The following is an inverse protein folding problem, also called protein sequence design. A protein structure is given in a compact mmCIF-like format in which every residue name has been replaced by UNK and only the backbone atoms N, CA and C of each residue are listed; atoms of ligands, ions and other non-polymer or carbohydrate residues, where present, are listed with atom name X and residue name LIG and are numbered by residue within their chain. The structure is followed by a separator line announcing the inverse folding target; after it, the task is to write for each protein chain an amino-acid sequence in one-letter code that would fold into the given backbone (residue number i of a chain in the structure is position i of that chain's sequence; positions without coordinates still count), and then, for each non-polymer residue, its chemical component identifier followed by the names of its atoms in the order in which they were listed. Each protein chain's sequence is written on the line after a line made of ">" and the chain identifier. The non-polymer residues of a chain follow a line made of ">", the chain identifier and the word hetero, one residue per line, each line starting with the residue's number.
data_IF_405972476866
#
_entry.id   IF_405972476866
#
_cell.length_a   1.000
_cell.length_b   1.000
_cell.length_c   1.000
_cell.angle_alpha   90.00
_cell.angle_beta   90.00
_cell.angle_gamma   90.00
#
_symmetry.space_group_name_H-M   'P 1'
#
loop_
_entity.id
_entity.type
_entity.pdbx_description
1 polymer ?
#
# COMPACT_ATOMS: atom_id res chain seq x y z
N UNK A 1 -6.15 -57.62 37.73
CA UNK A 1 -6.71 -56.70 37.61
C UNK A 1 -6.40 -55.38 36.34
N UNK A 2 -6.90 -55.03 35.80
CA UNK A 2 -6.57 -54.23 34.78
C UNK A 2 -6.55 -52.93 35.00
N UNK A 3 -5.86 -51.90 35.04
CA UNK A 3 -5.84 -50.82 35.20
C UNK A 3 -5.62 -49.51 34.28
N UNK A 4 -6.66 -49.04 33.26
CA UNK A 4 -6.85 -48.63 32.76
C UNK A 4 -6.50 -46.99 33.62
N UNK A 5 -6.25 -45.76 33.06
CA UNK A 5 -6.06 -45.00 31.55
C UNK A 5 -5.19 -43.72 31.99
N UNK A 6 -4.62 -43.41 31.03
CA UNK A 6 -3.42 -42.63 30.95
C UNK A 6 -4.07 -41.58 30.10
N UNK A 7 -5.04 -40.56 30.56
CA UNK A 7 -5.63 -39.14 29.53
C UNK A 7 -4.92 -38.72 29.25
N UNK A 8 -4.20 -38.36 27.74
CA UNK A 8 -3.87 -37.19 27.14
C UNK A 8 -5.06 -36.55 27.10
N UNK A 9 -5.02 -35.63 27.94
CA UNK A 9 -5.25 -33.82 27.71
C UNK A 9 -4.51 -33.24 26.33
N UNK A 10 -5.16 -33.10 25.03
CA UNK A 10 -4.80 -32.87 24.03
C UNK A 10 -5.03 -31.05 24.01
N UNK A 11 -4.72 -30.03 24.42
CA UNK A 11 -5.09 -28.82 24.26
C UNK A 11 -4.54 -28.49 22.90
N UNK A 12 -6.38 -28.34 21.93
CA UNK A 12 -5.97 -27.25 20.67
C UNK A 12 -5.89 -25.94 20.53
N UNK A 13 -4.77 -25.54 21.11
CA UNK A 13 -4.83 -24.27 20.40
C UNK A 13 -4.99 -23.98 18.95
N UNK A 14 -6.01 -23.16 18.44
CA UNK A 14 -6.73 -22.77 18.06
C UNK A 14 -5.79 -21.39 17.72
N UNK A 15 -4.79 -21.35 16.53
CA UNK A 15 -4.41 -20.11 16.02
C UNK A 15 -5.67 -19.76 15.18
N UNK A 16 -6.25 -19.13 15.54
CA UNK A 16 -7.28 -18.33 14.95
C UNK A 16 -6.50 -16.99 14.20
N UNK A 17 -5.92 -17.36 13.19
CA UNK A 17 -5.35 -16.45 12.01
C UNK A 17 -6.52 -15.81 11.80
N UNK A 18 -6.50 -14.26 12.05
CA UNK A 18 -7.59 -13.42 11.48
C UNK A 18 -7.62 -13.38 10.09
N UNK A 19 -7.96 -12.98 9.09
CA UNK A 19 -7.96 -12.54 7.77
C UNK A 19 -7.46 -11.32 7.77
N UNK A 20 -6.17 -10.95 7.36
CA UNK A 20 -5.43 -8.98 7.24
C UNK A 20 -6.59 -9.12 6.37
N UNK A 21 -7.20 -7.76 6.20
CA UNK A 21 -7.60 -6.97 5.63
C UNK A 21 -6.54 -5.80 4.56
N UNK A 22 -6.26 -5.96 3.53
CA UNK A 22 -5.46 -5.21 3.11
C UNK A 22 -6.41 -3.60 3.05
N UNK A 23 -5.33 -2.67 3.59
CA UNK A 23 -5.61 -1.27 4.12
C UNK A 23 -5.59 -0.65 3.04
N UNK A 24 -6.33 0.79 2.81
CA UNK A 24 -6.08 1.51 2.15
C UNK A 24 -5.58 3.19 2.71
N UNK A 25 -4.82 3.69 1.84
CA UNK A 25 -4.26 5.20 1.95
C UNK A 25 -4.74 5.91 1.52
N UNK A 26 -5.60 7.25 1.30
CA UNK A 26 -6.26 8.21 0.30
C UNK A 26 -5.87 9.33 1.06
N UNK A 27 -5.04 10.08 0.06
CA UNK A 27 -4.54 11.82 0.19
C UNK A 27 -4.59 12.51 -0.84
N UNK A 28 -5.67 13.60 -0.48
CA UNK A 28 -6.52 14.52 -1.08
C UNK A 28 -5.48 15.65 -1.04
N UNK A 29 -4.51 15.88 -0.63
CA UNK A 29 -4.03 16.51 -0.06
C UNK A 29 -4.30 17.99 0.33
N UNK A 30 -5.67 18.17 0.94
CA UNK A 30 -6.14 19.17 1.67
C UNK A 30 -5.92 19.02 2.65
N UNK A 31 -5.70 17.87 3.14
CA UNK A 31 -5.84 17.52 4.68
C UNK A 31 -4.42 16.65 5.06
N UNK A 32 -3.69 17.02 6.51
CA UNK A 32 -2.88 16.44 7.12
C UNK A 32 -3.90 15.55 8.40
N UNK A 33 -3.29 14.12 8.67
CA UNK A 33 -3.32 13.88 9.56
C UNK A 33 -3.46 14.23 10.81
N UNK A 34 -4.21 14.43 11.88
CA UNK A 34 -4.20 14.92 13.54
C UNK A 34 -3.48 14.44 14.35
N UNK A 35 -4.57 14.34 15.47
CA UNK A 35 -3.22 14.16 16.96
C UNK A 35 -3.20 12.49 16.37
N UNK A 36 -4.64 11.35 16.06
CA UNK A 36 -4.68 10.11 16.71
C UNK A 36 -3.60 9.90 15.18
N UNK A 37 -3.13 10.86 14.84
CA UNK A 37 -2.15 10.23 13.22
C UNK A 37 -3.13 9.36 12.17
N UNK A 38 -4.09 9.19 12.02
CA UNK A 38 -5.01 8.82 10.86
C UNK A 38 -5.80 9.91 10.04
N UNK A 39 -5.44 9.91 8.47
CA UNK A 39 -6.40 10.53 7.92
C UNK A 39 -7.99 9.94 7.13
N UNK A 40 -8.76 11.29 7.45
CA UNK A 40 -10.46 11.21 7.22
C UNK A 40 -10.70 10.95 8.78
N UNK A 41 -10.15 11.13 9.89
CA UNK A 41 -10.95 11.67 11.21
C UNK A 41 -11.33 13.15 11.50
N UNK A 42 -11.89 13.31 12.64
CA UNK A 42 -12.47 14.67 13.30
C UNK A 42 -11.30 15.63 13.49
N UNK A 43 -10.43 14.99 13.65
CA UNK A 43 -8.78 15.76 14.24
C UNK A 43 -8.21 16.07 12.95
N UNK A 44 -8.49 16.11 11.78
CA UNK A 44 -7.70 16.12 10.36
C UNK A 44 -7.83 17.57 10.53
N UNK A 45 -5.96 17.68 10.21
CA UNK A 45 -6.30 19.41 10.38
C UNK A 45 -6.17 19.75 8.73
N UNK A 46 -6.79 20.69 8.26
CA UNK A 46 -6.87 21.39 7.16
C UNK A 46 -5.15 22.19 6.50
N UNK A 47 -5.09 21.74 5.32
CA UNK A 47 -3.82 22.38 4.91
C UNK A 47 -4.17 23.94 4.49
N UNK A 48 -3.16 24.59 5.17
CA UNK A 48 -3.00 25.99 5.09
C UNK A 48 -2.62 26.43 4.35
N UNK A 49 -3.58 27.40 3.62
CA UNK A 49 -3.18 28.19 2.76
C UNK A 49 -2.05 29.68 2.13
N UNK A 50 -1.26 28.27 1.89
CA UNK A 50 0.17 29.05 1.74
C UNK A 50 0.74 28.47 0.70
N UNK A 51 1.51 29.80 -1.00
CA UNK A 51 2.11 28.87 -1.79
C UNK A 51 3.48 28.26 -1.23
N UNK A 52 3.57 26.86 -2.21
CA UNK A 52 4.04 26.38 -2.08
C UNK A 52 5.33 25.82 -0.70
N UNK A 53 4.08 24.69 -0.40
CA UNK A 53 4.37 23.96 1.01
C UNK A 53 5.10 22.80 0.13
N UNK A 54 6.64 22.70 1.18
CA UNK A 54 7.38 21.31 1.53
C UNK A 54 6.26 20.04 1.76
N UNK A 55 5.62 19.42 0.76
CA UNK A 55 5.06 18.03 1.83
C UNK A 55 6.21 17.54 2.79
N UNK A 56 7.59 16.96 2.31
CA UNK A 56 8.17 16.39 3.86
C UNK A 56 7.58 14.95 4.34
N UNK A 57 7.44 15.34 5.84
CA UNK A 57 7.30 14.31 6.81
C UNK A 57 5.74 14.83 7.11
N UNK A 58 4.91 15.92 6.05
CA UNK A 58 3.42 15.81 6.60
C UNK A 58 2.44 14.43 6.78
N UNK A 59 3.27 13.54 6.09
CA UNK A 59 2.61 12.28 6.25
C UNK A 59 2.87 11.23 6.50
N UNK A 60 3.86 11.37 7.66
CA UNK A 60 4.40 10.56 8.41
C UNK A 60 4.10 9.72 9.11
N UNK A 61 2.82 9.84 9.80
CA UNK A 61 1.76 8.96 10.64
C UNK A 61 0.97 7.98 10.24
N UNK A 62 1.04 8.23 8.69
CA UNK A 62 0.42 7.21 7.84
C UNK A 62 1.17 6.20 7.34
N UNK A 63 2.77 6.41 7.52
CA UNK A 63 3.22 6.07 6.81
C UNK A 63 4.84 6.59 5.81
N UNK A 64 4.32 7.51 5.40
CA UNK A 64 4.92 7.97 3.92
C UNK A 64 5.73 9.34 4.13
N UNK A 65 6.54 9.03 3.44
CA UNK A 65 7.96 10.58 3.52
C UNK A 65 8.15 10.46 2.10
N UNK A 66 8.11 12.00 1.91
CA UNK A 66 8.24 12.90 0.55
C UNK A 66 9.57 13.14 0.48
N UNK A 67 10.57 12.78 -0.27
CA UNK A 67 11.91 13.45 -0.50
C UNK A 67 11.82 14.66 -1.21
N UNK A 68 10.97 14.46 -2.11
CA UNK A 68 10.64 15.73 -2.68
C UNK A 68 9.26 16.19 -3.19
N UNK A 69 8.71 17.07 -3.06
CA UNK A 69 7.38 17.54 -3.33
C UNK A 69 7.04 18.90 -2.76
N UNK A 70 5.80 19.88 -3.61
CA UNK A 70 5.70 20.81 -2.94
C UNK A 70 3.88 20.78 -2.86
N UNK A 71 3.47 21.58 -2.29
CA UNK A 71 1.73 21.56 -2.59
C UNK A 71 1.80 23.41 -2.93
N UNK A 72 0.68 23.16 -4.11
CA UNK A 72 0.88 24.50 -4.96
C UNK A 72 -1.40 24.79 -4.27
N UNK A 73 -1.51 26.00 -4.07
CA UNK A 73 -2.59 25.97 -4.05
C UNK A 73 -3.62 26.95 -5.55
N UNK A 74 -4.04 26.61 -6.20
CA UNK A 74 -4.87 27.36 -7.51
C UNK A 74 -5.78 26.87 -7.91
N UNK A 75 -6.75 27.14 -8.82
CA UNK A 75 -7.83 26.89 -9.64
C UNK A 75 -7.38 26.68 -10.63
N UNK A 76 -6.67 26.52 -11.31
CA UNK A 76 -5.82 25.51 -12.86
C UNK A 76 -6.12 24.02 -12.70
N UNK A 77 -5.84 23.43 -11.58
CA UNK A 77 -6.31 21.84 -11.47
C UNK A 77 -7.43 21.57 -11.70
N UNK A 78 -8.40 22.01 -10.75
CA UNK A 78 -9.84 21.64 -10.82
C UNK A 78 -11.13 22.61 -10.84
N UNK A 79 -10.52 24.06 -11.21
CA UNK A 79 -11.28 24.99 -11.37
C UNK A 79 -11.24 25.96 -9.75
N UNK A 80 -11.31 24.76 -8.54
CA UNK A 80 -11.22 25.85 -7.45
C UNK A 80 -9.91 26.31 -6.88
N UNK A 81 -10.09 27.42 -6.57
CA UNK A 81 -8.92 29.02 -6.69
C UNK A 81 -8.40 27.91 -4.74
N UNK A 82 -8.86 27.50 -3.99
CA UNK A 82 -8.43 26.94 -2.88
C UNK A 82 -8.07 25.46 -2.99
N UNK A 83 -7.87 24.85 -3.73
CA UNK A 83 -7.59 23.28 -4.06
C UNK A 83 -6.10 23.23 -4.00
N UNK A 84 -5.35 22.26 -2.72
CA UNK A 84 -4.25 22.11 -2.93
C UNK A 84 -3.93 20.61 -4.04
N UNK A 85 -2.54 20.63 -4.36
CA UNK A 85 -2.48 19.82 -5.23
C UNK A 85 -0.69 19.48 -4.49
N UNK A 86 -0.05 18.51 -5.44
CA UNK A 86 1.18 18.61 -5.48
C UNK A 86 1.43 18.77 -6.70
N UNK A 87 2.79 20.06 -6.75
CA UNK A 87 3.31 20.60 -7.96
C UNK A 87 4.60 20.31 -7.88
N UNK A 88 5.09 19.44 -8.72
CA UNK A 88 6.44 18.58 -7.97
C UNK A 88 7.37 18.36 -9.64
N UNK A 89 8.66 18.55 -9.42
CA UNK A 89 9.40 18.37 -10.66
C UNK A 89 9.80 16.91 -10.71
N UNK A 90 9.63 15.85 -9.58
CA UNK A 90 10.17 14.89 -9.57
C UNK A 90 10.18 14.35 -8.14
N UNK A 91 8.71 14.60 -7.54
CA UNK A 91 8.18 13.42 -6.10
C UNK A 91 8.90 11.96 -5.83
N UNK A 92 9.38 11.72 -4.93
CA UNK A 92 9.57 10.02 -4.52
C UNK A 92 9.52 10.72 -3.26
N UNK A 93 9.17 9.38 -2.63
CA UNK A 93 7.62 8.86 -1.91
C UNK A 93 8.45 7.81 -1.37
N UNK A 94 9.04 7.77 0.34
CA UNK A 94 9.18 6.71 0.77
C UNK A 94 8.16 5.76 2.08
N UNK A 95 8.13 4.79 1.70
CA UNK A 95 6.89 3.93 2.78
C UNK A 95 7.32 2.82 3.87
N UNK A 96 6.77 3.22 4.98
CA UNK A 96 7.13 2.08 6.19
C UNK A 96 6.50 1.04 6.20
N UNK A 97 5.50 1.21 5.13
CA UNK A 97 4.86 -0.53 4.98
C UNK A 97 5.10 -0.67 3.55
N UNK A 98 4.85 -2.08 3.40
CA UNK A 98 5.06 -2.59 2.10
C UNK A 98 3.49 -2.19 1.10
N UNK A 99 3.29 -1.79 0.04
CA UNK A 99 2.29 -1.54 -0.49
C UNK A 99 2.06 -2.67 -1.76
N UNK A 100 1.13 -2.89 -2.54
CA UNK A 100 0.76 -3.53 -3.75
C UNK A 100 0.30 -2.87 -4.56
N UNK A 101 -0.28 -1.64 -4.40
CA UNK A 101 -1.14 -1.20 -5.47
C UNK A 101 -0.77 0.39 -5.28
N UNK A 102 -0.75 1.45 -6.49
CA UNK A 102 -0.66 3.32 -6.18
C UNK A 102 -1.71 3.35 -7.31
N UNK A 103 -2.16 4.55 -7.08
CA UNK A 103 -3.07 5.26 -7.90
C UNK A 103 -2.85 6.72 -7.89
N UNK A 104 -2.17 7.78 -8.85
CA UNK A 104 -2.48 9.04 -8.34
C UNK A 104 -3.01 9.60 -9.74
N UNK A 105 -4.13 10.67 -9.68
CA UNK A 105 -4.76 11.80 -10.36
C UNK A 105 -3.64 12.52 -11.01
N UNK A 106 -3.65 12.95 -12.73
CA UNK A 106 -2.15 14.29 -13.18
C UNK A 106 -3.23 14.54 -13.42
N UNK A 107 -3.09 16.25 -13.46
CA UNK A 107 -3.44 17.30 -14.79
C UNK A 107 -2.33 18.42 -14.97
N UNK A 108 -1.37 17.37 -16.50
CA UNK A 108 -0.10 17.91 -16.29
C UNK A 108 0.03 17.92 -17.99
N UNK A 109 0.72 18.66 -18.51
CA UNK A 109 1.55 19.35 -19.69
C UNK A 109 2.35 17.83 -20.35
N UNK A 110 2.47 17.24 -19.68
CA UNK A 110 3.42 16.12 -20.22
C UNK A 110 3.32 14.81 -19.71
N UNK A 111 3.53 14.00 -20.30
CA UNK A 111 3.82 12.35 -19.85
C UNK A 111 4.12 11.96 -18.25
N UNK A 112 3.30 11.39 -18.28
CA UNK A 112 3.66 10.61 -16.84
C UNK A 112 3.98 9.46 -16.27
N UNK A 113 5.02 9.76 -15.87
CA UNK A 113 5.79 7.56 -15.32
C UNK A 113 5.86 7.90 -13.54
N UNK A 114 5.25 6.61 -13.41
CA UNK A 114 5.26 6.12 -12.33
C UNK A 114 6.15 5.12 -11.96
N UNK A 115 6.98 5.03 -11.31
CA UNK A 115 8.04 3.62 -10.89
C UNK A 115 8.18 3.27 -9.32
N UNK A 116 7.81 1.80 -9.84
CA UNK A 116 7.57 1.31 -8.05
C UNK A 116 8.92 0.54 -7.85
N UNK A 117 9.33 0.87 -6.61
CA UNK A 117 11.02 0.28 -6.24
C UNK A 117 10.48 -0.80 -4.83
N UNK A 118 11.15 -2.07 -5.05
CA UNK A 118 11.46 -2.85 -3.61
C UNK A 118 12.50 -1.84 -2.29
N UNK A 119 12.61 -2.86 -1.17
CA UNK A 119 13.47 -2.29 -0.73
C UNK A 119 14.70 -1.94 -0.65
N UNK A 120 15.61 -2.79 -1.59
CA UNK A 120 16.92 -2.58 -1.71
C UNK A 120 17.06 -1.45 -2.79
N UNK A 121 15.79 -0.30 -2.97
CA UNK A 121 15.97 0.55 -4.27
C UNK A 121 16.01 0.13 -5.37
N UNK A 122 15.86 -1.10 -5.90
CA UNK A 122 15.54 -1.95 -7.11
C UNK A 122 14.21 -1.02 -8.24
N UNK A 123 13.91 -0.98 -9.15
CA UNK A 123 12.99 -0.69 -9.54
C UNK A 123 12.12 -2.24 -9.96
N UNK A 124 11.06 -2.25 -9.73
CA UNK A 124 10.57 -3.74 -10.17
C UNK A 124 8.92 -3.57 -11.08
N UNK A 125 8.82 -2.28 -11.43
CA UNK A 125 7.70 -1.81 -12.02
C UNK A 125 7.31 -0.47 -12.17
N UNK A 126 7.12 -0.14 -13.52
CA UNK A 126 6.59 1.33 -14.02
C UNK A 126 5.40 1.06 -14.68
N UNK A 127 4.50 2.66 -14.60
CA UNK A 127 3.38 2.47 -15.47
C UNK A 127 3.27 4.31 -16.04
N UNK A 128 3.04 4.28 -17.40
CA UNK A 128 3.10 5.69 -17.95
C UNK A 128 1.72 5.98 -18.24
N UNK A 129 1.14 7.02 -17.72
CA UNK A 129 0.08 8.41 -18.79
C UNK A 129 0.41 9.11 -19.39
N UNK A 130 0.40 8.73 -21.09
CA UNK A 130 0.53 9.20 -22.46
C UNK A 130 -0.31 10.98 -22.37
N UNK A 131 0.21 11.18 -22.69
CA UNK A 131 -0.28 12.97 -23.14
C UNK A 131 0.00 12.90 -24.74
N UNK A 132 -1.14 12.76 -25.45
CA UNK A 132 -0.89 12.78 -26.82
C UNK A 132 -0.34 14.56 -27.14
N UNK A 133 -0.98 15.18 -26.38
CA UNK A 133 -0.03 16.63 -27.03
C UNK A 133 0.67 17.17 -26.16
N UNK A 134 1.90 16.22 -25.48
CA UNK A 134 2.65 16.41 -24.24
C UNK A 134 3.42 17.83 -25.27
N UNK A 135 3.73 19.19 -24.08
CA UNK A 135 3.87 20.14 -24.32
C UNK A 135 3.09 21.85 -24.83
N UNK A 136 1.92 21.31 -25.05
CA UNK A 136 0.87 21.92 -25.88
C UNK A 136 -0.37 22.23 -24.83
N UNK A 137 -0.98 21.03 -24.45
CA UNK A 137 -1.76 21.34 -23.66
C UNK A 137 -1.70 20.15 -22.22
N UNK A 138 -2.81 20.69 -21.46
CA UNK A 138 -2.94 19.68 -20.24
C UNK A 138 -3.96 18.57 -20.36
N UNK A 139 -3.21 17.42 -19.91
CA UNK A 139 -4.35 15.96 -19.90
C UNK A 139 -4.88 15.94 -18.31
N UNK A 140 -6.19 15.54 -18.35
CA UNK A 140 -6.61 15.09 -16.76
C UNK A 140 -6.43 13.10 -17.26
N UNK A 141 -5.57 12.98 -16.36
CA UNK A 141 -6.06 11.58 -16.69
C UNK A 141 -5.60 10.48 -14.77
N UNK A 142 -6.08 9.17 -14.40
CA UNK A 142 -5.55 8.89 -13.58
C UNK A 142 -4.29 7.83 -14.06
N UNK A 143 -3.29 7.22 -13.07
CA UNK A 143 -2.26 6.48 -13.73
C UNK A 143 -2.51 5.32 -12.30
N UNK A 144 -2.31 4.61 -12.54
CA UNK A 144 -2.58 3.06 -11.57
C UNK A 144 -1.51 1.84 -11.78
N UNK A 145 -1.03 1.68 -10.91
CA UNK A 145 0.54 1.02 -11.02
C UNK A 145 0.10 -0.26 -9.30
N UNK A 146 -0.05 -1.29 -10.50
CA UNK A 146 -0.10 -2.68 -9.39
C UNK A 146 0.77 -3.72 -9.83
N UNK A 147 1.95 -3.80 -8.31
CA UNK A 147 2.98 -4.69 -8.63
C UNK A 147 2.66 -6.05 -8.23
N UNK A 148 3.38 -6.93 -8.79
CA UNK A 148 2.93 -8.27 -8.55
C UNK A 148 4.04 -8.62 -6.99
N UNK A 149 4.76 -7.64 -6.88
CA UNK A 149 5.51 -8.07 -5.41
C UNK A 149 5.76 -6.63 -4.37
N UNK A 150 6.06 -6.73 -3.08
CA UNK A 150 5.71 -5.99 -2.69
C UNK A 150 6.68 -4.43 -3.18
N UNK A 151 6.40 -3.60 -3.21
CA UNK A 151 7.46 -2.34 -2.92
C UNK A 151 7.42 -0.74 -1.77
N UNK A 152 8.07 -0.29 -1.37
CA UNK A 152 8.66 0.53 -0.28
C UNK A 152 9.08 1.73 -0.50
N UNK A 153 8.86 1.99 -1.53
CA UNK A 153 9.09 3.22 -2.36
C UNK A 153 8.83 3.34 -3.77
N UNK A 154 8.12 4.84 -4.04
CA UNK A 154 7.81 5.26 -5.64
C UNK A 154 8.47 6.73 -5.93
N UNK A 155 8.27 6.61 -7.64
CA UNK A 155 8.74 8.03 -7.71
C UNK A 155 7.71 8.22 -9.20
N UNK A 156 7.54 9.41 -9.17
CA UNK A 156 6.45 10.00 -10.29
C UNK A 156 7.51 11.44 -10.77
N UNK A 157 7.54 10.75 -11.92
CA UNK A 157 8.30 11.71 -12.82
C UNK A 157 8.42 11.88 -14.29
N UNK A 158 8.16 13.17 -14.70
CA UNK A 158 8.08 13.74 -16.01
C UNK A 158 8.91 13.17 -17.52
N UNK A 159 9.26 13.15 -18.63
CA UNK A 159 10.10 12.43 -19.91
C UNK A 159 11.27 13.03 -18.76
N UNK A 160 11.33 14.73 -18.86
CA UNK A 160 12.65 15.48 -18.52
C UNK A 160 12.26 15.88 -17.20
N UNK A 161 13.50 16.46 -16.50
CA UNK A 161 13.70 16.60 -15.45
C UNK A 161 13.31 18.47 -14.70
N UNK A 162 13.39 19.31 -15.89
CA UNK A 162 12.82 20.25 -15.62
C UNK A 162 11.52 20.42 -15.76
N UNK A 163 10.41 19.47 -16.00
CA UNK A 163 9.34 19.90 -16.45
C UNK A 163 8.35 19.24 -14.72
N UNK A 164 7.23 20.08 -15.00
CA UNK A 164 6.27 20.48 -13.45
C UNK A 164 5.14 19.46 -13.71
N UNK A 165 4.85 18.63 -13.00
CA UNK A 165 3.84 17.13 -12.60
C UNK A 165 2.59 18.40 -11.73
N UNK A 166 1.57 18.52 -11.97
CA UNK A 166 0.72 18.36 -11.00
C UNK A 166 -0.24 17.03 -10.45
N UNK A 167 -0.40 16.73 -9.34
CA UNK A 167 -0.70 15.26 -9.00
C UNK A 167 -1.35 15.47 -7.87
N UNK A 168 -2.24 14.88 -7.84
CA UNK A 168 -3.69 14.84 -6.23
C UNK A 168 -4.46 13.41 -6.44
N UNK A 169 -4.85 12.96 -5.46
CA UNK A 169 -5.65 12.41 -5.21
C UNK A 169 -5.14 10.94 -5.12
N UNK A 170 -3.95 10.85 -4.18
CA UNK A 170 -2.83 9.52 -4.08
C UNK A 170 -3.60 8.38 -3.45
N UNK A 171 -3.84 7.12 -3.72
CA UNK A 171 -4.52 6.16 -2.99
C UNK A 171 -3.18 5.13 -3.30
N UNK A 172 -2.92 4.48 -2.13
CA UNK A 172 -2.13 3.10 -1.99
C UNK A 172 -2.63 2.39 -1.12
N UNK A 173 -2.81 0.77 -1.46
CA UNK A 173 -2.69 -0.40 -1.04
C UNK A 173 -1.67 -0.71 -0.59
N UNK A 174 -2.48 -1.95 1.34
CA UNK A 174 -1.39 -2.16 1.63
C UNK A 174 -0.76 -3.45 0.52
N UNK A 175 0.50 -4.28 0.95
CA UNK A 175 1.32 -5.24 0.84
C UNK A 175 0.34 -6.63 1.66
N UNK A 176 -0.92 -7.49 1.52
CA UNK A 176 -1.23 -8.20 2.26
C UNK A 176 -0.20 -9.66 1.48
N UNK A 177 1.43 -10.27 2.30
CA UNK A 177 0.97 -11.48 2.01
C UNK A 177 -0.11 -12.24 1.80
N UNK A 178 -0.14 -13.59 1.08
CA UNK A 178 -1.51 -14.38 1.30
C UNK A 178 -0.89 -15.43 1.75
N UNK A 179 -0.59 -15.24 2.99
CA UNK A 179 -1.17 -16.24 4.48
C UNK A 179 -1.89 -17.54 3.56
N UNK A 180 -0.77 -18.61 3.17
CA UNK A 180 -1.85 -19.76 2.63
C UNK A 180 -2.18 -20.47 4.20
N UNK A 181 -2.87 -20.05 4.80
CA UNK A 181 -3.81 -21.02 6.02
C UNK A 181 -4.31 -22.15 5.49
N UNK A 182 -3.34 -23.29 5.90
CA UNK A 182 -4.25 -24.47 5.49
C UNK A 182 -5.80 -24.42 5.70
N UNK A 183 -6.16 -24.81 5.15
CA UNK A 183 -7.96 -24.80 4.92
C UNK A 183 -8.14 -25.44 6.30
N UNK A 184 -9.13 -25.40 7.65
CA UNK A 184 -9.02 -26.16 8.61
C UNK A 184 -9.71 -27.65 8.34
N UNK A 185 -10.20 -27.89 7.14
CA UNK A 185 -10.57 -28.87 6.29
C UNK A 185 -9.30 -29.97 5.97
N UNK A 186 -7.81 -29.30 5.66
CA UNK A 186 -6.81 -29.78 5.55
C UNK A 186 -5.73 -30.15 6.70
N UNK A 187 -6.30 -29.30 7.99
CA UNK A 187 -5.49 -29.46 9.02
C UNK A 187 -6.06 -31.21 9.65
N UNK A 188 -7.56 -30.73 9.59
CA UNK A 188 -8.47 -32.13 10.34
C UNK A 188 -8.05 -33.25 9.27
N UNK A 189 -7.50 -32.96 7.88
CA UNK A 189 -7.06 -34.71 6.89
C UNK A 189 -5.97 -35.30 7.77
N UNK A 190 -5.26 -34.12 7.96
CA UNK A 190 -3.89 -34.46 8.20
C UNK A 190 -3.71 -34.98 9.96
N UNK A 191 -4.89 -34.09 10.68
CA UNK A 191 -4.61 -35.16 11.94
C UNK A 191 -4.96 -36.76 11.69
N UNK A 192 -6.41 -36.57 11.23
CA UNK A 192 -6.68 -37.57 10.94
C UNK A 192 -5.87 -38.93 10.33
N UNK A 193 -5.41 -38.47 9.13
CA UNK A 193 -4.23 -38.93 8.63
C UNK A 193 -2.97 -39.61 9.29
N UNK A 194 -2.28 -38.99 10.67
CA UNK A 194 -1.43 -39.23 11.43
C UNK A 194 -2.20 -39.94 12.80
N UNK A 195 -3.64 -39.75 12.89
CA UNK A 195 -4.23 -41.22 13.67
C UNK A 195 -4.30 -42.25 13.09
N UNK A 196 -4.79 -42.51 11.89
CA UNK A 196 -4.90 -43.60 11.35
C UNK A 196 -3.11 -44.38 10.64
N UNK A 197 -2.21 -43.52 10.63
CA UNK A 197 -0.74 -44.05 10.51
C UNK A 197 -0.46 -44.89 12.11
N UNK A 198 -0.49 -44.17 12.85
CA UNK A 198 -0.10 -44.60 14.23
C UNK A 198 -1.09 -45.48 14.61
N UNK A 199 -2.17 -45.52 14.42
CA UNK A 199 -2.89 -47.06 14.57
C UNK A 199 -2.66 -48.28 13.78
N UNK A 200 -2.38 -48.20 12.61
CA UNK A 200 -1.77 -48.92 11.54
C UNK A 200 -0.08 -49.30 11.73
N UNK A 201 0.33 -48.65 12.47
CA UNK A 201 2.10 -49.55 13.07
C UNK A 201 1.90 -49.40 14.12
N UNK A 202 0.82 -48.82 15.18
CA UNK A 202 0.37 -50.48 16.20
C UNK A 202 -0.02 -51.39 16.12
N UNK A 203 -1.13 -51.35 14.78
CA UNK A 203 -1.34 -53.50 14.55
C UNK A 203 -0.07 -54.25 13.39
N UNK A 204 0.69 -53.51 13.05
CA UNK A 204 1.79 -54.07 12.84
C UNK A 204 3.65 -54.52 13.53
N UNK A 205 3.37 -54.17 14.57
CA UNK A 205 4.51 -54.30 15.98
C UNK A 205 4.41 -55.79 16.00
N UNK A 206 5.56 -56.35 15.81
CA UNK A 206 5.80 -57.99 16.52
C UNK A 206 5.81 -57.75 17.91
N UNK A 207 4.77 -58.53 18.45
CA UNK A 207 5.17 -59.15 19.76
C UNK A 207 6.63 -59.55 20.02
#
# INVERSE_FOLDING_TARGET
>A
MKKLASSILFALCGLFAAPAFAGTISIDFEHTPGLDGILGTADDVAMPNTYLQTLSTQYASLGLTFTQGQLLQTSFYNGDPSNHFMSSRNPIVQLSTAMSSLSIDSYSIWNVTVTLYDIDGNAIWWEQLFNPAAGSSFLRGQLVAISPEPFYSFSVLPDNPNQILNLDNLVLTTYEPSVDVPEPSALALFALAMMLGGLAWRVRAPR
#
